data_IF_450797614718
#
_entry.id   IF_450797614718
#
_cell.length_a   1.000
_cell.length_b   1.000
_cell.length_c   1.000
_cell.angle_alpha   90.00
_cell.angle_beta   90.00
_cell.angle_gamma   90.00
#
_symmetry.space_group_name_H-M   'P 1'
#
loop_
_entity.id
_entity.type
_entity.pdbx_description
1 polymer ?
#
# COMPACT_ATOMS: atom_id res chain seq x y z
N UNK A 1 34.97 37.62 19.18
CA UNK A 1 35.76 37.77 18.33
C UNK A 1 35.75 36.39 17.31
N UNK A 2 36.19 36.59 15.90
CA UNK A 2 35.91 36.12 14.80
C UNK A 2 34.37 37.12 14.21
N UNK A 3 34.40 37.89 13.73
CA UNK A 3 35.28 38.54 12.09
C UNK A 3 33.99 38.31 11.38
N UNK A 4 33.67 39.18 10.42
CA UNK A 4 32.99 39.58 9.62
C UNK A 4 33.67 38.63 7.91
N UNK A 5 32.90 38.00 7.44
CA UNK A 5 33.03 38.06 6.00
C UNK A 5 31.76 38.77 5.16
N UNK A 6 32.13 40.16 5.17
CA UNK A 6 31.45 40.68 4.03
C UNK A 6 30.49 40.13 2.42
N UNK A 7 29.44 40.35 3.03
CA UNK A 7 28.96 39.34 1.36
C UNK A 7 28.67 40.73 0.87
N UNK A 8 29.44 40.94 -0.48
CA UNK A 8 28.90 42.30 -1.31
C UNK A 8 27.46 42.31 -1.89
N UNK A 9 27.03 43.60 -1.26
CA UNK A 9 25.35 44.34 -1.50
C UNK A 9 25.82 44.97 -2.84
N UNK A 10 25.94 44.64 -4.30
CA UNK A 10 25.76 45.86 -4.90
C UNK A 10 24.69 46.75 -5.06
N UNK A 11 25.19 47.97 -4.88
CA UNK A 11 24.32 48.84 -5.39
C UNK A 11 24.07 49.20 -6.59
N UNK A 12 22.91 48.58 -7.18
CA UNK A 12 22.37 48.81 -8.17
C UNK A 12 21.42 50.35 -7.96
N UNK A 13 22.04 51.54 -8.09
CA UNK A 13 21.33 52.77 -8.84
C UNK A 13 20.24 52.79 -9.45
N UNK A 14 18.94 52.43 -9.11
CA UNK A 14 17.98 52.12 -10.04
C UNK A 14 17.04 53.52 -9.78
N UNK A 15 17.56 53.84 -11.02
CA UNK A 15 16.89 55.25 -11.22
C UNK A 15 15.30 54.80 -11.43
N UNK A 16 14.47 55.23 -10.27
CA UNK A 16 13.15 55.09 -10.79
C UNK A 16 12.71 55.93 -11.88
N UNK A 17 12.71 56.17 -13.17
CA UNK A 17 11.77 56.73 -13.85
C UNK A 17 10.33 57.20 -13.81
N UNK A 18 10.34 58.28 -13.54
CA UNK A 18 9.22 59.01 -13.38
C UNK A 18 8.65 59.35 -14.82
N UNK A 19 8.21 57.74 -15.27
CA UNK A 19 7.00 57.52 -16.10
C UNK A 19 5.73 57.70 -15.39
N UNK A 20 5.16 58.81 -15.55
CA UNK A 20 3.94 59.38 -15.51
C UNK A 20 3.15 58.71 -15.97
N UNK A 21 2.19 57.60 -15.60
CA UNK A 21 1.36 57.36 -15.68
C UNK A 21 0.45 57.58 -14.54
N UNK A 22 -0.55 58.93 -14.68
CA UNK A 22 -1.63 59.02 -13.55
C UNK A 22 -2.86 57.69 -13.40
N UNK A 23 -1.87 57.10 -12.66
CA UNK A 23 -2.69 55.55 -11.97
C UNK A 23 -3.15 56.24 -10.42
N UNK A 24 -4.10 56.78 -9.99
CA UNK A 24 -4.66 57.14 -8.59
C UNK A 24 -4.14 56.28 -7.41
N UNK A 25 -3.03 56.88 -6.48
CA UNK A 25 -2.74 56.17 -5.79
C UNK A 25 -3.59 55.29 -5.19
N UNK A 26 -5.05 55.57 -4.84
CA UNK A 26 -6.42 55.00 -4.29
C UNK A 26 -6.76 54.41 -5.25
N UNK A 27 -6.61 54.02 -6.49
CA UNK A 27 -7.15 52.73 -7.61
C UNK A 27 -5.93 51.45 -7.07
N UNK A 28 -4.71 52.35 -6.78
CA UNK A 28 -3.53 51.39 -6.22
C UNK A 28 -3.29 50.65 -5.06
N UNK A 29 -4.22 51.35 -4.21
CA UNK A 29 -4.41 50.61 -2.76
C UNK A 29 -5.72 50.08 -2.69
N UNK A 30 -6.65 50.54 -3.85
CA UNK A 30 -8.08 49.22 -3.83
C UNK A 30 -7.05 48.12 -4.10
N UNK A 31 -7.02 47.95 -5.62
CA UNK A 31 -6.26 46.62 -6.35
C UNK A 31 -5.27 46.29 -5.07
N UNK A 32 -4.31 46.78 -4.48
CA UNK A 32 -3.47 46.05 -3.04
C UNK A 32 -4.46 45.10 -2.51
N UNK A 33 -5.44 46.10 -1.75
CA UNK A 33 -6.29 45.48 -1.00
C UNK A 33 -7.45 44.25 -1.42
N UNK A 34 -7.78 44.06 -2.58
CA UNK A 34 -8.58 43.51 -3.01
C UNK A 34 -7.65 41.87 -3.07
N UNK A 35 -6.24 42.39 -3.97
CA UNK A 35 -5.35 41.02 -4.02
C UNK A 35 -5.08 40.54 -2.62
N UNK A 36 -4.81 41.31 -1.81
CA UNK A 36 -4.54 40.43 0.17
C UNK A 36 -5.71 40.00 0.50
N UNK A 37 -7.09 40.76 -0.04
CA UNK A 37 -8.60 40.16 0.06
C UNK A 37 -7.95 38.19 0.09
N UNK A 38 -8.00 38.10 -1.50
CA UNK A 38 -7.87 36.95 -1.98
C UNK A 38 -7.05 35.96 -1.81
N UNK A 39 -5.65 36.35 -1.59
CA UNK A 39 -4.38 35.67 -0.83
C UNK A 39 -4.68 34.98 0.47
N UNK A 40 -5.44 35.74 1.53
CA UNK A 40 -5.74 35.65 2.76
C UNK A 40 -7.04 34.23 3.13
N UNK A 41 -7.78 34.72 1.74
CA UNK A 41 -8.79 33.63 1.76
C UNK A 41 -7.99 32.28 0.85
N UNK A 42 -7.30 32.17 -0.35
CA UNK A 42 -6.46 30.90 -0.53
C UNK A 42 -5.55 30.13 0.64
N UNK A 43 -4.80 31.16 1.46
CA UNK A 43 -4.37 30.67 2.58
C UNK A 43 -5.09 30.24 3.55
N UNK A 44 -6.35 30.95 3.84
CA UNK A 44 -7.56 30.35 4.92
C UNK A 44 -7.30 28.49 3.84
N UNK A 45 -7.94 28.19 2.95
CA UNK A 45 -8.06 27.01 2.28
C UNK A 45 -7.09 26.40 2.31
N UNK A 46 -5.64 26.60 2.28
CA UNK A 46 -4.44 25.77 2.21
C UNK A 46 -4.69 25.38 3.72
N UNK A 47 -4.64 26.15 5.01
CA UNK A 47 -4.93 25.85 6.23
C UNK A 47 -6.01 24.61 6.28
N UNK A 48 -6.86 24.96 5.68
CA UNK A 48 -8.19 23.86 5.87
C UNK A 48 -7.75 22.34 5.58
N UNK A 49 -7.08 22.56 4.92
CA UNK A 49 -6.44 21.33 4.13
C UNK A 49 -5.15 20.53 4.62
N UNK A 50 -4.34 21.37 5.67
CA UNK A 50 -3.09 21.02 6.09
C UNK A 50 -4.42 20.19 7.29
N UNK A 51 -5.04 20.82 8.31
CA UNK A 51 -5.95 20.70 9.38
C UNK A 51 -6.49 19.08 8.70
N UNK A 52 -7.17 18.87 7.75
CA UNK A 52 -7.53 17.57 7.98
C UNK A 52 -6.83 16.23 7.25
N UNK A 53 -5.49 16.62 6.80
CA UNK A 53 -4.26 15.77 6.81
C UNK A 53 -4.10 15.33 8.13
N UNK A 54 -4.03 16.25 9.06
CA UNK A 54 -3.30 15.75 10.56
C UNK A 54 -4.26 14.88 11.45
N UNK A 55 -5.53 14.44 10.92
CA UNK A 55 -6.27 14.22 11.65
C UNK A 55 -6.06 12.27 11.52
N UNK A 56 -4.53 11.93 11.76
CA UNK A 56 -4.53 10.48 11.90
C UNK A 56 -5.10 9.55 12.89
N UNK A 57 -6.29 8.47 12.52
CA UNK A 57 -6.99 7.88 13.19
C UNK A 57 -6.29 6.69 14.34
N UNK A 58 -4.79 6.84 13.79
CA UNK A 58 -4.29 6.19 14.90
C UNK A 58 -3.91 7.01 16.32
N UNK A 59 -3.49 7.97 16.02
CA UNK A 59 -3.15 9.36 16.98
C UNK A 59 -4.36 9.26 17.86
N UNK A 60 -5.63 9.48 17.48
CA UNK A 60 -6.85 9.64 18.25
C UNK A 60 -7.15 8.57 19.33
N UNK A 61 -6.72 6.95 18.37
CA UNK A 61 -6.86 5.92 19.56
C UNK A 61 -5.71 5.87 20.74
N UNK A 62 -4.65 6.29 20.39
CA UNK A 62 -3.41 6.79 21.28
C UNK A 62 -3.66 7.39 22.64
N UNK A 63 -4.73 8.55 22.32
CA UNK A 63 -5.00 9.83 23.04
C UNK A 63 -6.20 9.37 23.28
N UNK A 64 -7.33 8.32 23.29
CA UNK A 64 -8.16 8.38 23.81
C UNK A 64 -7.98 6.70 24.34
N UNK A 65 -7.08 6.29 24.56
CA UNK A 65 -6.13 5.67 25.16
C UNK A 65 -5.70 6.04 26.68
N UNK A 66 -5.04 7.23 26.34
CA UNK A 66 -4.64 7.95 27.34
C UNK A 66 -5.26 8.51 28.36
N UNK A 67 -6.67 8.87 27.82
CA UNK A 67 -7.73 9.16 28.92
C UNK A 67 -8.48 8.36 29.87
N UNK A 68 -8.32 6.97 29.11
CA UNK A 68 -9.21 6.25 30.06
C UNK A 68 -8.44 5.66 30.73
N UNK A 69 -6.65 5.49 30.75
CA UNK A 69 -5.97 5.31 31.96
C UNK A 69 -6.11 6.40 32.90
N UNK A 70 -6.49 7.75 32.46
CA UNK A 70 -6.25 8.94 33.50
C UNK A 70 -7.44 8.66 33.95
N UNK A 71 -8.90 8.95 33.59
CA UNK A 71 -9.63 8.68 34.56
C UNK A 71 -9.90 7.24 35.67
N UNK A 72 -9.43 6.09 34.91
CA UNK A 72 -9.18 4.90 35.61
C UNK A 72 -8.26 5.23 36.86
N UNK A 73 -6.88 5.91 36.56
CA UNK A 73 -5.97 6.41 37.57
C UNK A 73 -7.27 7.22 38.50
N UNK A 74 -7.85 8.34 38.49
CA UNK A 74 -8.60 9.17 39.45
C UNK A 74 -9.53 8.29 40.10
N UNK A 75 -10.01 7.16 39.52
CA UNK A 75 -11.24 6.62 40.19
C UNK A 75 -10.43 5.48 41.17
N UNK A 76 -9.57 5.02 40.90
CA UNK A 76 -9.24 3.93 41.63
C UNK A 76 -8.29 4.81 43.17
N UNK A 77 -7.53 6.13 42.60
CA UNK A 77 -7.10 6.79 44.03
C UNK A 77 -8.53 7.21 44.82
N UNK A 78 -9.77 8.09 44.20
CA UNK A 78 -11.23 7.83 44.84
C UNK A 78 -11.36 6.47 45.46
N UNK A 79 -10.97 5.22 45.16
CA UNK A 79 -11.41 4.05 45.53
C UNK A 79 -10.37 3.66 46.78
N UNK A 80 -9.40 4.17 46.80
CA UNK A 80 -8.27 3.88 47.82
C UNK A 80 -8.53 4.79 49.05
N UNK A 81 -8.86 5.94 48.43
CA UNK A 81 -9.32 7.12 49.45
C UNK A 81 -10.44 6.43 50.50
N UNK A 82 -12.01 5.88 49.94
CA UNK A 82 -12.48 5.47 50.67
C UNK A 82 -12.57 4.30 51.29
N UNK A 83 -11.54 3.25 50.49
CA UNK A 83 -11.06 2.15 51.42
C UNK A 83 -10.23 2.38 52.74
N UNK A 84 -9.82 3.06 52.79
CA UNK A 84 -9.21 3.84 54.30
C UNK A 84 -10.05 4.42 55.59
N UNK A 85 -11.10 4.67 54.85
CA UNK A 85 -12.45 5.08 56.01
C UNK A 85 -13.69 4.10 55.94
N UNK A 86 -13.59 2.74 55.50
CA UNK A 86 -14.68 1.89 56.14
C UNK A 86 -13.99 0.35 55.19
N UNK A 87 -13.43 -0.58 56.59
CA UNK A 87 -13.44 -1.59 56.62
C UNK A 87 -14.67 -2.99 56.15
N UNK A 88 -14.54 -2.70 54.36
CA UNK A 88 -15.96 -3.38 53.85
C UNK A 88 -14.91 -4.27 53.12
N UNK A 89 -15.00 -5.70 53.13
CA UNK A 89 -14.17 -6.71 51.78
C UNK A 89 -14.98 -6.57 50.38
N UNK A 90 -16.12 -5.78 50.32
CA UNK A 90 -16.47 -5.96 48.91
C UNK A 90 -15.80 -4.59 48.39
N UNK A 91 -15.25 -4.04 48.67
CA UNK A 91 -14.23 -2.77 48.10
C UNK A 91 -13.06 -3.38 47.34
N UNK A 92 -12.67 -4.11 47.97
CA UNK A 92 -10.93 -5.40 47.50
C UNK A 92 -11.53 -5.78 46.20
N UNK A 93 -12.91 -6.09 45.83
CA UNK A 93 -13.01 -6.94 44.33
C UNK A 93 -12.93 -6.06 43.51
N UNK A 94 -13.43 -5.06 43.87
CA UNK A 94 -13.92 -4.25 42.93
C UNK A 94 -13.04 -3.34 42.93
N UNK A 95 -11.71 -3.08 43.68
CA UNK A 95 -10.48 -2.64 43.33
C UNK A 95 -9.48 -3.39 43.19
N UNK A 96 -9.66 -4.84 43.10
CA UNK A 96 -8.64 -5.34 41.95
C UNK A 96 -9.18 -5.75 40.54
N UNK A 97 -10.59 -5.56 40.22
CA UNK A 97 -11.24 -5.32 38.85
C UNK A 97 -10.95 -3.63 38.42
N UNK A 98 -10.58 -3.03 39.01
CA UNK A 98 -9.93 -1.49 38.56
C UNK A 98 -8.89 -1.84 38.00
N UNK A 99 -8.33 -2.10 39.09
CA UNK A 99 -6.55 -2.52 38.82
C UNK A 99 -6.23 -3.67 37.41
N UNK A 100 -6.92 -4.70 37.16
CA UNK A 100 -6.79 -5.50 36.28
C UNK A 100 -7.28 -4.90 34.88
N UNK A 101 -8.09 -4.04 34.72
CA UNK A 101 -8.46 -2.60 33.88
C UNK A 101 -7.68 -2.27 33.78
N UNK A 102 -7.14 -1.03 34.14
CA UNK A 102 -5.85 -0.45 34.03
C UNK A 102 -4.51 -1.40 33.85
N UNK A 103 -3.96 -2.22 34.52
CA UNK A 103 -3.20 -3.02 33.51
C UNK A 103 -3.09 -3.69 32.61
N UNK A 104 -4.88 -3.68 31.50
CA UNK A 104 -4.90 -4.23 30.11
C UNK A 104 -4.97 -3.10 29.47
N UNK A 105 -5.20 -1.23 29.59
CA UNK A 105 -4.85 -0.71 29.30
C UNK A 105 -3.94 -0.22 29.06
N UNK A 106 -3.15 -0.19 29.78
CA UNK A 106 -1.39 0.13 30.35
C UNK A 106 -0.57 -0.68 28.95
N UNK A 107 -0.48 -1.91 28.67
CA UNK A 107 -0.50 -2.97 28.04
C UNK A 107 -1.16 -3.03 26.43
N UNK A 108 -2.00 -2.05 26.81
CA UNK A 108 -2.85 -1.53 24.72
C UNK A 108 -2.17 -0.81 24.59
N UNK A 109 -1.85 0.58 25.47
CA UNK A 109 -1.16 1.61 25.23
C UNK A 109 0.29 1.20 24.46
N UNK A 110 1.14 0.14 25.60
CA UNK A 110 2.81 -0.49 24.88
C UNK A 110 2.22 -0.91 23.53
N UNK A 111 0.79 -1.36 23.03
CA UNK A 111 0.85 -2.10 22.03
C UNK A 111 1.16 -1.33 20.57
N UNK A 112 -0.02 -0.42 21.39
CA UNK A 112 -0.61 0.99 20.21
C UNK A 112 0.63 1.77 20.37
N UNK A 113 1.67 2.07 21.18
CA UNK A 113 2.92 2.88 20.59
C UNK A 113 3.86 2.05 20.31
N UNK A 114 3.86 0.99 20.38
CA UNK A 114 4.91 -0.37 19.30
C UNK A 114 4.93 -0.08 18.01
N UNK A 115 3.45 -0.40 17.96
CA UNK A 115 2.75 -0.08 16.60
C UNK A 115 3.14 0.93 16.12
N UNK A 116 2.68 2.06 16.66
CA UNK A 116 3.22 3.50 15.54
C UNK A 116 4.51 3.62 15.68
N UNK A 117 5.35 3.29 16.52
CA UNK A 117 6.78 3.06 16.20
C UNK A 117 7.45 2.25 15.49
N UNK A 118 6.79 0.84 15.08
CA UNK A 118 7.26 0.03 14.23
C UNK A 118 6.61 0.74 12.79
N UNK A 119 5.51 1.34 12.65
CA UNK A 119 4.92 1.84 11.58
C UNK A 119 6.13 2.94 10.57
N UNK A 120 6.51 3.79 12.10
CA UNK A 120 7.60 4.70 11.55
C UNK A 120 8.48 3.93 11.44
N UNK A 121 9.45 3.44 11.52
CA UNK A 121 10.20 2.33 11.66
C UNK A 121 9.95 1.94 9.77
N UNK A 122 8.95 1.11 9.36
CA UNK A 122 9.12 0.48 8.68
C UNK A 122 8.99 1.75 7.51
N UNK A 123 8.31 2.79 7.57
CA UNK A 123 8.28 3.92 6.90
C UNK A 123 9.86 4.74 6.28
N UNK A 124 10.58 4.92 7.66
CA UNK A 124 12.05 5.32 7.40
C UNK A 124 13.01 4.40 6.67
N UNK A 125 12.26 2.83 6.91
CA UNK A 125 13.07 1.52 6.48
C UNK A 125 12.41 2.06 4.69
N UNK A 126 11.14 1.62 4.60
CA UNK A 126 10.40 2.24 3.02
C UNK A 126 11.23 3.25 2.14
N UNK A 127 11.56 4.03 3.17
CA UNK A 127 11.94 5.60 2.61
C UNK A 127 13.53 5.38 1.56
N UNK A 128 14.49 4.29 2.76
CA UNK A 128 15.73 4.08 2.24
C UNK A 128 15.27 3.23 1.08
N UNK A 129 15.04 1.64 1.09
CA UNK A 129 14.76 0.98 0.20
C UNK A 129 14.06 1.55 -1.31
N UNK A 130 13.39 2.63 -1.67
CA UNK A 130 12.67 3.26 -2.14
C UNK A 130 11.62 2.78 -3.25
N UNK A 131 10.98 1.48 -2.09
CA UNK A 131 9.61 1.40 -2.55
C UNK A 131 8.53 2.14 -2.49
N UNK A 132 7.85 2.27 -3.07
CA UNK A 132 6.58 3.60 -3.33
C UNK A 132 5.98 3.59 -2.54
N UNK A 133 5.39 3.66 -1.14
CA UNK A 133 4.25 2.92 -0.66
C UNK A 133 3.27 4.90 -0.44
N UNK A 134 2.00 4.16 -0.87
CA UNK A 134 1.04 5.49 -1.09
C UNK A 134 1.01 6.44 -0.23
N UNK A 135 1.47 6.31 0.97
CA UNK A 135 1.92 7.36 1.94
C UNK A 135 2.75 8.53 1.35
N UNK A 136 3.72 8.74 1.17
CA UNK A 136 4.41 9.29 0.26
C UNK A 136 4.00 10.52 -0.15
N UNK A 137 2.61 10.32 -0.96
CA UNK A 137 2.06 11.26 -1.42
C UNK A 137 1.93 12.13 -0.47
N UNK A 138 1.69 11.88 0.30
CA UNK A 138 0.39 12.71 1.44
C UNK A 138 1.37 13.40 2.66
N UNK A 139 2.74 13.29 2.98
CA UNK A 139 3.67 13.41 3.52
C UNK A 139 4.35 15.03 2.00
N UNK A 140 4.32 14.40 1.04
CA UNK A 140 4.85 15.15 0.40
C UNK A 140 4.02 16.61 -0.54
N UNK A 141 2.41 16.17 -0.18
CA UNK A 141 1.23 17.15 -0.46
C UNK A 141 0.95 18.38 0.97
N UNK A 142 1.25 17.24 2.20
CA UNK A 142 1.75 18.29 3.60
C UNK A 142 2.83 19.37 3.18
N UNK A 143 3.72 18.99 3.03
CA UNK A 143 4.85 19.14 2.48
C UNK A 143 4.80 20.70 1.93
N UNK A 144 4.36 20.27 0.48
CA UNK A 144 3.80 21.69 -0.55
C UNK A 144 2.81 22.06 -0.11
N UNK A 145 1.90 21.94 0.42
CA UNK A 145 0.84 23.02 1.23
C UNK A 145 1.32 24.08 2.30
N UNK A 146 2.22 23.52 3.11
CA UNK A 146 2.99 24.21 3.94
C UNK A 146 3.76 25.24 3.37
N UNK A 147 4.42 25.27 2.16
CA UNK A 147 5.50 25.59 1.69
C UNK A 147 4.60 26.90 0.92
N UNK A 148 3.30 26.14 0.62
CA UNK A 148 2.77 27.44 -0.17
C UNK A 148 1.75 28.59 0.70
N UNK A 149 1.36 27.66 2.05
CA UNK A 149 1.39 28.87 3.02
C UNK A 149 2.27 30.30 3.17
N UNK A 150 3.70 29.33 3.68
CA UNK A 150 4.60 30.27 3.96
C UNK A 150 5.25 31.17 3.01
N UNK A 151 4.45 30.94 1.38
CA UNK A 151 4.86 32.10 -0.28
C UNK A 151 3.23 32.66 0.22
N UNK A 152 2.11 32.17 0.57
CA UNK A 152 0.98 33.13 0.44
C UNK A 152 1.37 34.13 1.91
N UNK A 153 1.67 33.78 2.85
CA UNK A 153 1.94 34.74 4.00
C UNK A 153 3.24 35.99 3.50
N UNK A 154 4.19 35.53 3.24
CA UNK A 154 5.50 36.68 2.37
C UNK A 154 4.41 37.63 1.07
N UNK A 155 3.78 37.17 0.33
CA UNK A 155 2.75 38.08 -0.67
C UNK A 155 2.41 39.02 0.16
N UNK A 156 1.34 38.21 1.34
CA UNK A 156 0.35 39.00 2.01
C UNK A 156 1.19 40.34 2.46
N UNK A 157 2.46 39.95 3.06
CA UNK A 157 3.04 40.56 4.25
C UNK A 157 3.68 41.86 3.27
N UNK A 158 4.21 41.31 1.97
CA UNK A 158 5.20 42.06 1.32
C UNK A 158 4.07 43.34 0.47
N UNK A 159 2.57 42.94 -0.20
CA UNK A 159 1.96 43.80 -0.27
C UNK A 159 1.24 44.87 0.85
N UNK A 160 0.67 44.10 1.82
CA UNK A 160 0.30 44.72 3.10
C UNK A 160 1.50 46.56 3.18
N UNK A 161 2.62 45.78 3.29
CA UNK A 161 3.98 46.77 3.24
C UNK A 161 3.70 47.65 2.81
N UNK A 162 3.41 47.24 0.97
CA UNK A 162 3.11 47.72 -0.53
C UNK A 162 1.95 49.36 0.15
N UNK A 163 1.14 48.62 0.83
CA UNK A 163 -0.47 49.37 1.03
C UNK A 163 0.14 50.61 2.03
N UNK A 164 0.79 49.86 2.99
CA UNK A 164 1.04 50.81 4.17
C UNK A 164 1.90 52.04 3.95
N UNK A 165 2.87 51.78 3.19
CA UNK A 165 4.03 53.25 2.20
C UNK A 165 3.48 53.42 1.60
N UNK A 166 2.24 53.39 1.05
CA UNK A 166 1.10 54.43 0.07
C UNK A 166 0.49 55.25 0.76
N UNK A 167 -0.06 54.92 2.06
CA UNK A 167 -0.91 55.19 3.05
C UNK A 167 -0.47 55.98 3.61
N UNK A 168 0.84 55.68 4.19
CA UNK A 168 1.81 56.04 5.55
C UNK A 168 3.20 57.02 4.94
N UNK A 169 2.57 58.43 5.64
CA UNK A 169 4.42 58.85 4.68
C UNK A 169 5.45 58.44 5.60
N UNK A 170 6.57 58.61 5.47
CA UNK A 170 7.94 58.45 5.53
C UNK A 170 8.23 58.73 6.63
N UNK A 171 8.67 58.31 8.00
CA UNK A 171 9.29 58.97 8.89
C UNK A 171 9.85 60.17 8.57
N UNK A 172 10.79 60.20 7.37
CA UNK A 172 11.56 60.97 6.94
C UNK A 172 10.89 62.17 6.47
N UNK A 173 9.87 61.72 5.31
CA UNK A 173 9.10 62.82 4.85
C UNK A 173 8.71 63.89 5.59
N UNK A 174 7.64 63.56 6.71
CA UNK A 174 7.00 64.13 7.88
C UNK A 174 8.14 64.87 8.72
N UNK A 175 9.39 64.20 8.88
CA UNK A 175 10.86 65.05 9.58
C UNK A 175 11.11 66.56 8.70
N UNK A 176 11.02 66.08 6.98
CA UNK A 176 11.24 67.15 6.29
C UNK A 176 10.04 69.12 6.45
N UNK A 177 8.80 67.72 6.41
CA UNK A 177 7.64 69.02 6.56
C UNK A 177 8.17 69.66 7.67
N UNK A 178 7.86 68.78 8.76
CA UNK A 178 8.14 69.65 10.19
C UNK A 178 9.66 70.72 10.61
N UNK A 179 10.76 70.69 9.23
CA UNK A 179 11.90 71.12 9.41
C UNK A 179 11.15 72.20 8.70
N UNK A 180 10.67 72.09 7.34
CA UNK A 180 9.98 73.48 6.74
C UNK A 180 8.93 74.55 7.28
N UNK A 181 8.34 73.54 8.14
CA UNK A 181 7.30 74.12 9.46
C UNK A 181 7.75 75.08 10.13
N UNK A 182 8.65 74.23 10.93
CA UNK A 182 9.80 75.16 12.06
C UNK A 182 10.87 76.20 11.30
N UNK A 183 11.14 76.30 10.25
CA UNK A 183 11.99 76.76 9.26
C UNK A 183 11.02 78.31 9.45
N UNK A 184 10.17 77.90 8.34
CA UNK A 184 8.83 78.42 8.13
C UNK A 184 8.31 79.82 9.25
N UNK A 185 8.17 79.44 10.33
CA UNK A 185 7.66 80.28 11.78
C UNK A 185 9.06 80.52 11.75
N UNK A 186 10.60 80.41 12.10
CA UNK A 186 11.52 81.11 12.83
C UNK A 186 11.63 82.05 11.63
N UNK A 187 11.19 82.29 10.73
CA UNK A 187 11.39 82.86 9.56
C UNK A 187 10.60 84.37 9.53
N UNK A 188 8.69 84.34 9.92
CA UNK A 188 8.06 84.76 10.07
C UNK A 188 8.19 85.39 11.75
N UNK A 189 8.44 85.08 12.48
CA UNK A 189 8.90 85.79 13.85
C UNK A 189 10.11 86.92 13.36
N UNK A 190 11.67 86.41 12.95
CA UNK A 190 12.35 87.33 12.66
C UNK A 190 12.00 88.47 11.64
N UNK A 191 10.79 87.94 10.41
CA UNK A 191 10.49 89.02 9.74
C UNK A 191 9.36 90.05 10.41
N UNK A 192 8.56 89.69 11.76
CA UNK A 192 8.30 90.34 12.31
C UNK A 192 9.02 91.00 13.68
N UNK A 193 10.28 90.92 14.03
CA UNK A 193 10.65 91.23 14.80
C UNK A 193 11.82 92.56 13.64
N UNK A 194 12.10 92.40 12.49
CA UNK A 194 13.10 93.30 11.91
C UNK A 194 11.62 94.45 11.28
N UNK A 195 10.49 94.12 11.35
CA UNK A 195 9.22 95.58 11.20
C UNK A 195 8.99 96.01 12.51
N UNK A 196 9.26 95.63 13.91
CA UNK A 196 9.22 96.28 15.00
C UNK A 196 10.36 96.77 15.13
N UNK A 197 11.18 96.66 14.78
CA UNK A 197 12.55 97.17 14.62
C UNK A 197 12.80 98.42 13.69
N UNK A 198 12.10 98.38 12.20
CA UNK A 198 12.30 99.48 11.58
C UNK A 198 11.33 100.51 12.13
N UNK A 199 9.71 99.80 12.72
CA UNK A 199 9.08 100.69 13.48
C UNK A 199 9.84 101.87 14.59
N UNK A 200 10.40 100.99 15.33
CA UNK A 200 11.20 101.55 16.74
C UNK A 200 12.03 102.64 16.04
N UNK A 201 12.93 102.38 14.84
CA UNK A 201 13.60 103.30 14.37
C UNK A 201 13.04 104.72 13.64
N UNK A 202 11.75 104.50 13.38
CA UNK A 202 10.79 105.43 13.01
C UNK A 202 10.23 106.44 14.24
N UNK A 203 10.30 105.67 15.58
CA UNK A 203 9.72 106.27 16.06
C UNK A 203 10.80 107.27 17.11
N UNK A 204 12.22 106.62 17.09
CA UNK A 204 13.29 107.14 17.64
C UNK A 204 13.81 108.35 17.11
N UNK A 205 13.54 108.88 16.44
CA UNK A 205 14.08 110.04 15.64
C UNK A 205 13.88 111.53 15.82
N UNK A 206 13.59 112.17 17.28
CA UNK A 206 13.40 113.47 16.97
C UNK A 206 14.28 114.31 16.07
N UNK A 207 13.85 115.40 15.48
CA UNK A 207 14.33 115.84 14.45
C UNK A 207 16.14 116.37 14.44
N UNK A 208 16.86 116.84 13.05
CA UNK A 208 17.99 117.16 13.14
C UNK A 208 19.51 115.81 13.45
N UNK A 209 19.06 115.81 11.64
CA UNK A 209 20.76 116.03 11.42
C UNK A 209 20.93 115.19 9.77
N UNK A 210 21.03 115.99 8.79
CA UNK A 210 21.30 115.88 7.36
C UNK A 210 22.50 114.75 7.37
N UNK A 211 22.75 114.12 7.15
CA UNK A 211 23.67 112.82 7.45
C UNK A 211 23.27 111.76 6.20
N UNK A 212 23.17 111.18 4.91
CA UNK A 212 23.37 110.62 4.12
C UNK A 212 23.64 108.71 4.62
N UNK A 213 22.90 108.19 5.43
CA UNK A 213 23.41 107.21 6.01
C UNK A 213 22.20 106.33 5.56
N UNK A 214 22.15 105.25 4.40
CA UNK A 214 21.14 104.51 3.91
C UNK A 214 20.98 103.28 4.51
N UNK A 215 20.32 103.28 5.78
CA UNK A 215 19.97 102.47 6.96
C UNK A 215 18.34 102.00 6.82
N UNK A 216 17.33 103.28 6.35
CA UNK A 216 16.34 102.82 5.64
C UNK A 216 16.13 101.75 4.18
N UNK A 217 17.07 102.21 3.27
CA UNK A 217 16.76 101.18 2.64
C UNK A 217 17.90 99.53 2.40
N UNK A 218 18.42 99.43 3.69
CA UNK A 218 19.00 98.75 3.91
C UNK A 218 18.21 97.56 5.13
N UNK A 219 17.47 98.31 5.61
CA UNK A 219 16.19 97.56 6.44
C UNK A 219 15.06 97.10 5.08
N UNK A 220 14.75 98.00 4.51
CA UNK A 220 13.82 97.69 3.37
C UNK A 220 14.29 96.47 2.64
N UNK A 221 15.28 96.53 1.98
CA UNK A 221 16.17 94.70 1.26
C UNK A 221 15.83 94.03 2.23
N UNK A 222 16.27 93.49 3.26
CA UNK A 222 16.17 92.88 4.40
C UNK A 222 14.74 92.47 4.67
N UNK A 223 13.90 93.21 4.48
CA UNK A 223 12.27 92.81 4.97
C UNK A 223 11.86 92.02 3.44
N UNK A 224 12.47 92.89 2.20
CA UNK A 224 12.14 91.82 1.28
C UNK A 224 12.95 90.27 0.91
N UNK A 225 14.20 90.30 1.48
CA UNK A 225 14.75 89.04 1.82
C UNK A 225 14.10 88.28 2.24
N UNK A 226 13.43 88.21 3.53
CA UNK A 226 12.43 88.07 4.36
C UNK A 226 10.93 87.70 3.74
N UNK A 227 10.55 88.31 2.84
CA UNK A 227 9.20 88.23 2.20
C UNK A 227 9.43 87.13 1.21
N UNK A 228 10.80 87.34 0.16
CA UNK A 228 11.00 86.24 -0.40
C UNK A 228 11.24 84.99 -0.32
N UNK A 229 12.19 85.23 1.12
CA UNK A 229 12.79 83.52 1.93
C UNK A 229 11.38 82.78 2.32
N UNK A 230 9.69 83.31 3.15
CA UNK A 230 8.54 83.31 3.91
C UNK A 230 8.06 82.60 2.44
N UNK A 231 7.73 83.34 1.13
CA UNK A 231 6.94 83.03 -0.16
C UNK A 231 7.81 81.31 -0.88
N UNK A 232 8.99 81.02 -0.63
CA UNK A 232 9.97 79.63 -1.01
C UNK A 232 10.04 79.06 -0.24
N UNK A 233 9.92 79.27 1.44
CA UNK A 233 9.43 78.00 2.21
C UNK A 233 8.03 77.77 2.19
N UNK A 234 7.28 78.99 1.90
CA UNK A 234 5.63 78.06 1.98
C UNK A 234 5.64 77.32 0.39
N UNK A 235 5.91 77.83 -0.79
CA UNK A 235 5.92 76.77 -1.92
C UNK A 235 6.54 75.63 -1.83
N UNK A 236 7.58 75.78 -1.17
CA UNK A 236 8.10 74.14 -0.97
C UNK A 236 7.47 73.20 0.25
N UNK A 237 6.92 73.59 1.07
CA UNK A 237 6.10 73.29 2.12
C UNK A 237 4.90 72.72 1.42
N UNK A 238 4.19 73.71 0.25
CA UNK A 238 2.70 73.23 -0.15
C UNK A 238 3.63 72.04 -1.18
N UNK A 239 4.66 72.04 -1.93
CA UNK A 239 5.18 71.34 -2.57
C UNK A 239 5.40 69.70 -1.71
N UNK A 240 6.09 69.85 -0.56
CA UNK A 240 5.86 68.31 0.29
C UNK A 240 4.74 68.15 0.87
N UNK A 241 3.53 68.87 0.66
CA UNK A 241 2.40 68.04 1.37
C UNK A 241 1.56 67.72 -0.09
N UNK A 242 1.49 68.63 -0.86
CA UNK A 242 0.92 68.34 -2.22
C UNK A 242 1.32 66.59 -2.84
N UNK A 243 3.05 66.53 -2.43
CA UNK A 243 3.12 65.26 -2.84
C UNK A 243 2.61 64.10 -1.78
N UNK A 244 2.15 64.60 -0.52
CA UNK A 244 1.31 63.47 0.14
C UNK A 244 -0.40 63.36 -0.03
N UNK A 245 -0.92 64.50 -0.61
CA UNK A 245 -2.05 64.41 -0.83
C UNK A 245 -2.71 63.58 -1.92
N UNK A 246 -3.43 62.64 -1.80
CA UNK A 246 -4.11 61.94 -2.66
C UNK A 246 -5.50 63.07 -2.37
N UNK A 247 -6.00 63.36 -3.81
CA UNK A 247 -6.92 64.84 -3.99
C UNK A 247 -8.16 64.52 -3.60
N UNK A 248 -8.60 64.78 -2.15
CA UNK A 248 -9.78 64.56 -1.88
C UNK A 248 -10.61 65.78 -2.70
N UNK A 249 -11.52 65.98 -3.43
CA UNK A 249 -11.98 67.06 -4.14
C UNK A 249 -12.64 67.81 -3.04
N UNK A 250 -11.84 69.37 -2.77
CA UNK A 250 -12.59 70.17 -1.83
C UNK A 250 -12.20 71.43 -2.85
N UNK A 251 -12.92 72.11 -3.33
CA UNK A 251 -13.02 73.08 -4.18
C UNK A 251 -12.07 74.63 -3.93
N UNK A 252 -11.45 74.82 -4.71
CA UNK A 252 -10.86 76.23 -4.69
C UNK A 252 -10.60 76.68 -5.91
N UNK A 253 -11.18 77.26 -6.47
CA UNK A 253 -11.01 78.28 -7.60
C UNK A 253 -11.63 80.08 -7.31
N UNK A 254 -10.41 80.29 -6.67
CA UNK A 254 -10.62 82.14 -7.20
C UNK A 254 -9.20 82.64 -7.72
N UNK A 255 -9.44 83.00 -8.91
CA UNK A 255 -9.03 84.77 -9.52
C UNK A 255 -7.13 84.03 -10.41
N UNK A 256 -7.32 83.86 -11.77
CA UNK A 256 -6.13 84.91 -12.44
C UNK A 256 -7.18 84.70 -14.31
N UNK A 257 -7.21 86.12 -14.64
CA UNK A 257 -7.60 87.09 -15.44
C UNK A 257 -7.23 86.19 -16.71
N UNK A 258 -7.80 85.59 -17.06
CA UNK A 258 -7.86 85.36 -18.87
C UNK A 258 -9.78 85.25 -18.81
N UNK A 259 -9.97 85.72 -20.35
CA UNK A 259 -11.58 85.67 -20.44
C UNK A 259 -12.14 83.89 -19.96
N UNK A 260 -12.51 84.19 -18.99
CA UNK A 260 -13.19 82.85 -18.27
C UNK A 260 -13.72 82.27 -19.09
N UNK A 261 -14.43 82.61 -20.10
CA UNK A 261 -15.27 81.44 -21.47
C UNK A 261 -14.34 81.22 -22.17
N UNK A 262 -13.68 81.64 -22.75
CA UNK A 262 -12.28 80.65 -23.62
C UNK A 262 -11.20 79.75 -22.79
N UNK A 263 -11.37 80.16 -21.78
CA UNK A 263 -9.89 79.08 -21.06
C UNK A 263 -10.99 78.07 -20.61
N UNK A 264 -12.67 78.08 -19.64
CA UNK A 264 -13.23 77.06 -19.54
C UNK A 264 -13.66 76.26 -20.42
N UNK A 265 -13.72 77.13 -21.94
CA UNK A 265 -14.07 76.06 -23.12
C UNK A 265 -13.00 75.59 -23.16
N UNK A 266 -11.68 75.99 -23.48
CA UNK A 266 -10.71 75.04 -23.93
C UNK A 266 -10.60 74.12 -22.79
N UNK A 267 -10.20 74.30 -21.60
CA UNK A 267 -10.25 73.34 -20.40
C UNK A 267 -11.50 72.73 -20.57
N UNK A 268 -12.42 72.35 -20.80
CA UNK A 268 -13.73 71.71 -21.27
C UNK A 268 -13.42 70.95 -22.02
N UNK A 269 -13.20 71.86 -23.14
CA UNK A 269 -12.79 70.65 -24.61
C UNK A 269 -11.56 69.49 -24.38
N UNK A 270 -10.37 70.09 -23.67
CA UNK A 270 -9.16 69.15 -23.15
C UNK A 270 -9.99 68.27 -22.28
N UNK A 271 -10.84 68.29 -21.80
CA UNK A 271 -11.62 67.27 -20.50
C UNK A 271 -12.38 66.45 -21.28
N UNK A 272 -13.26 66.97 -22.47
CA UNK A 272 -14.06 65.72 -23.44
C UNK A 272 -13.23 65.22 -24.21
N UNK A 273 -11.87 65.74 -24.90
CA UNK A 273 -11.01 65.05 -25.54
C UNK A 273 -10.56 63.65 -24.53
N UNK A 274 -9.99 64.12 -23.46
CA UNK A 274 -9.17 63.37 -22.39
C UNK A 274 -10.72 62.06 -22.10
N UNK A 275 -11.45 62.80 -21.86
CA UNK A 275 -13.24 61.56 -21.51
C UNK A 275 -13.53 60.76 -22.62
N UNK A 276 -13.55 60.83 -24.02
CA UNK A 276 -12.86 60.48 -25.24
C UNK A 276 -12.43 59.72 -25.51
N UNK A 277 -11.07 59.97 -25.26
CA UNK A 277 -9.89 58.56 -25.11
C UNK A 277 -10.19 57.80 -24.26
N UNK A 278 -10.33 57.77 -23.22
CA UNK A 278 -10.60 57.25 -21.80
C UNK A 278 -11.45 55.97 -22.26
N UNK A 279 -12.71 56.43 -22.33
CA UNK A 279 -13.79 56.19 -22.91
C UNK A 279 -13.21 54.75 -24.70
N UNK A 280 -12.86 55.63 -25.31
CA UNK A 280 -12.10 54.47 -26.46
C UNK A 280 -11.13 53.49 -25.95
N UNK A 281 -10.28 53.83 -24.99
CA UNK A 281 -9.49 52.70 -24.15
C UNK A 281 -10.28 51.41 -23.22
N UNK A 282 -11.14 52.28 -22.26
CA UNK A 282 -12.27 51.57 -21.97
C UNK A 282 -12.82 50.70 -22.92
N UNK A 283 -13.26 50.89 -24.38
CA UNK A 283 -14.32 49.93 -24.86
C UNK A 283 -13.58 49.17 -25.45
N UNK A 284 -11.83 49.85 -25.78
CA UNK A 284 -11.31 48.46 -26.12
C UNK A 284 -10.59 47.13 -25.58
N UNK A 285 -10.74 47.66 -23.84
CA UNK A 285 -10.44 46.81 -23.05
C UNK A 285 -11.60 45.90 -22.76
N UNK A 286 -13.00 46.47 -23.05
CA UNK A 286 -14.18 45.53 -22.59
C UNK A 286 -14.50 44.32 -23.82
N UNK A 287 -13.69 45.16 -25.30
CA UNK A 287 -13.80 44.28 -26.56
C UNK A 287 -12.74 42.63 -26.03
N UNK A 288 -11.10 43.22 -25.58
CA UNK A 288 -10.69 42.24 -24.81
C UNK A 288 -11.13 41.30 -23.86
N UNK A 289 -11.63 41.87 -22.94
CA UNK A 289 -12.59 40.70 -22.33
C UNK A 289 -13.55 39.87 -22.79
N UNK A 290 -14.52 40.06 -23.68
CA UNK A 290 -15.01 39.42 -24.03
C UNK A 290 -14.75 38.84 -24.88
N UNK A 291 -13.69 38.52 -25.55
CA UNK A 291 -12.68 37.88 -26.40
C UNK A 291 -12.28 36.83 -25.43
N UNK A 292 -11.38 36.93 -24.52
CA UNK A 292 -10.91 36.41 -23.23
C UNK A 292 -12.18 35.30 -22.71
N UNK A 293 -13.59 35.99 -22.38
CA UNK A 293 -14.74 34.99 -21.97
C UNK A 293 -15.01 34.08 -23.06
N UNK A 294 -14.87 34.52 -24.29
CA UNK A 294 -15.04 33.35 -25.25
C UNK A 294 -14.14 31.87 -25.27
N UNK A 295 -12.85 32.67 -25.27
CA UNK A 295 -11.48 31.54 -25.07
C UNK A 295 -11.98 30.78 -23.72
N UNK A 296 -12.39 31.56 -22.87
CA UNK A 296 -12.63 30.63 -21.45
C UNK A 296 -13.73 29.68 -21.49
N UNK A 297 -14.91 29.77 -22.68
CA UNK A 297 -15.93 29.15 -22.90
C UNK A 297 -15.44 28.32 -23.91
N UNK A 298 -14.77 28.03 -24.18
CA UNK A 298 -13.89 27.03 -25.78
C UNK A 298 -12.99 26.23 -24.63
N UNK A 299 -12.40 26.46 -23.51
CA UNK A 299 -11.65 25.87 -22.54
C UNK A 299 -12.27 25.01 -21.96
N UNK A 300 -13.37 25.85 -21.68
CA UNK A 300 -14.36 24.55 -20.43
C UNK A 300 -15.23 23.71 -21.54
N UNK A 301 -15.35 24.00 -22.87
CA UNK A 301 -15.51 22.97 -23.64
C UNK A 301 -14.51 21.64 -23.76
N UNK A 302 -13.29 22.30 -24.52
CA UNK A 302 -12.21 20.56 -23.63
C UNK A 302 -12.08 20.41 -22.77
N UNK A 303 -12.14 20.69 -21.28
CA UNK A 303 -12.27 20.21 -20.07
C UNK A 303 -13.23 19.43 -20.22
N UNK A 304 -14.55 19.37 -20.46
CA UNK A 304 -15.66 18.79 -20.45
C UNK A 304 -15.60 17.67 -21.18
N UNK A 305 -15.02 17.87 -22.39
CA UNK A 305 -14.68 16.77 -23.16
C UNK A 305 -13.60 15.75 -23.32
N UNK A 306 -12.61 16.43 -22.45
CA UNK A 306 -11.32 15.56 -21.27
C UNK A 306 -12.27 14.64 -20.52
N UNK A 307 -12.72 15.27 -19.62
CA UNK A 307 -13.34 14.62 -18.58
C UNK A 307 -14.60 13.32 -19.10
N UNK A 308 -15.29 13.33 -19.84
CA UNK A 308 -15.81 12.32 -20.73
C UNK A 308 -14.90 11.29 -21.33
N UNK A 309 -13.72 11.69 -21.88
CA UNK A 309 -12.49 10.87 -22.27
C UNK A 309 -11.79 10.15 -21.38
N UNK A 310 -11.53 10.66 -19.67
CA UNK A 310 -11.16 10.14 -18.63
C UNK A 310 -12.47 9.04 -18.53
N UNK A 311 -13.37 10.07 -18.16
CA UNK A 311 -14.96 8.61 -17.83
C UNK A 311 -14.72 7.34 -18.60
N UNK A 312 -14.45 7.20 -20.08
CA UNK A 312 -14.39 6.33 -20.61
C UNK A 312 -13.77 5.62 -20.83
N UNK A 313 -12.36 6.10 -20.31
CA UNK A 313 -10.92 5.33 -20.32
C UNK A 313 -11.08 4.39 -19.21
N UNK A 314 -11.24 5.28 -17.76
CA UNK A 314 -11.87 4.27 -16.70
C UNK A 314 -12.75 3.40 -16.88
N UNK A 315 -13.79 2.88 -17.49
CA UNK A 315 -14.38 2.03 -17.46
C UNK A 315 -14.01 1.33 -18.80
N UNK A 316 -13.16 1.40 -19.57
CA UNK A 316 -12.53 0.37 -20.35
C UNK A 316 -11.37 -0.51 -19.30
N UNK A 317 -10.91 0.82 -18.61
CA UNK A 317 -9.92 -0.51 -17.39
C UNK A 317 -10.43 -1.28 -16.77
N UNK A 318 -12.00 -0.96 -15.80
CA UNK A 318 -12.84 -1.49 -14.99
C UNK A 318 -13.17 -2.53 -16.23
N UNK A 319 -13.59 -2.86 -17.05
CA UNK A 319 -13.20 -3.82 -18.04
C UNK A 319 -12.19 -4.71 -18.32
N UNK A 320 -11.18 -3.94 -18.15
CA UNK A 320 -10.06 -4.92 -18.48
C UNK A 320 -9.82 -5.58 -17.23
N UNK A 321 -10.02 -4.80 -16.08
CA UNK A 321 -9.78 -5.77 -15.12
C UNK A 321 -10.64 -7.05 -14.91
N UNK A 322 -12.10 -6.83 -15.02
CA UNK A 322 -13.02 -7.91 -15.08
C UNK A 322 -12.14 -8.81 -15.76
N UNK A 323 -11.88 -8.83 -16.93
CA UNK A 323 -11.33 -9.75 -18.24
C UNK A 323 -10.05 -10.71 -17.76
N UNK A 324 -9.53 -9.85 -16.84
CA UNK A 324 -7.98 -10.46 -16.41
C UNK A 324 -8.32 -11.20 -14.83
N UNK A 325 -9.56 -11.18 -14.24
CA UNK A 325 -9.83 -11.68 -13.18
C UNK A 325 -10.13 -13.49 -13.83
N UNK A 326 -11.48 -12.87 -14.92
CA UNK A 326 -12.10 -14.14 -15.73
C UNK A 326 -10.78 -14.76 -16.33
N UNK A 327 -9.76 -14.57 -16.94
CA UNK A 327 -8.24 -14.84 -17.31
C UNK A 327 -7.70 -15.84 -16.72
N UNK A 328 -7.78 -15.24 -15.14
CA UNK A 328 -7.10 -16.06 -14.23
C UNK A 328 -7.73 -17.18 -13.38
N UNK A 329 -9.00 -16.99 -13.08
CA UNK A 329 -10.35 -18.27 -13.37
C UNK A 329 -10.36 -19.55 -14.42
N UNK A 330 -9.64 -18.91 -15.73
CA UNK A 330 -9.82 -19.91 -16.77
C UNK A 330 -8.54 -20.56 -16.83
N UNK A 331 -7.37 -20.51 -16.39
CA UNK A 331 -6.05 -20.68 -15.84
C UNK A 331 -5.94 -21.39 -14.50
N UNK A 332 -6.62 -21.00 -13.66
CA UNK A 332 -7.05 -22.10 -12.94
C UNK A 332 -7.76 -23.42 -13.03
N UNK A 333 -8.66 -23.12 -13.92
CA UNK A 333 -10.01 -24.17 -14.20
C UNK A 333 -8.77 -25.06 -15.57
N UNK A 334 -7.65 -24.54 -16.24
CA UNK A 334 -6.85 -25.48 -17.14
C UNK A 334 -6.06 -26.12 -15.89
N UNK A 335 -5.27 -25.67 -15.31
CA UNK A 335 -4.41 -26.55 -14.60
C UNK A 335 -5.06 -27.52 -13.69
N UNK A 336 -6.68 -27.29 -13.14
CA UNK A 336 -7.59 -28.84 -13.06
C UNK A 336 -7.56 -29.35 -13.66
N UNK A 337 -7.63 -29.11 -14.76
CA UNK A 337 -7.83 -30.01 -16.07
C UNK A 337 -6.78 -30.81 -16.44
N UNK A 338 -5.61 -30.37 -16.35
CA UNK A 338 -4.50 -30.96 -16.73
C UNK A 338 -4.19 -31.87 -15.40
N UNK A 339 -4.31 -31.62 -14.03
CA UNK A 339 -4.27 -32.40 -13.15
C UNK A 339 -5.10 -33.40 -13.04
N UNK A 340 -6.47 -33.24 -13.68
CA UNK A 340 -7.45 -34.09 -14.02
C UNK A 340 -6.56 -35.35 -14.88
N UNK A 341 -6.45 -35.24 -16.06
CA UNK A 341 -5.53 -35.51 -17.43
C UNK A 341 -4.74 -36.59 -16.57
N UNK A 342 -3.81 -36.06 -15.97
CA UNK A 342 -2.91 -36.67 -15.82
C UNK A 342 -3.19 -37.65 -14.61
N UNK A 343 -4.11 -37.71 -13.51
CA UNK A 343 -5.26 -38.79 -12.84
C UNK A 343 -5.12 -40.08 -14.07
N UNK A 344 -5.64 -39.58 -14.68
CA UNK A 344 -6.38 -40.42 -15.70
C UNK A 344 -5.55 -41.18 -16.51
N UNK A 345 -4.51 -40.34 -17.07
CA UNK A 345 -3.32 -40.96 -17.51
C UNK A 345 -2.78 -42.07 -16.86
N UNK A 346 -2.41 -41.82 -15.48
CA UNK A 346 -1.91 -42.83 -14.48
C UNK A 346 -2.83 -44.01 -14.33
N UNK A 347 -4.17 -43.75 -14.22
CA UNK A 347 -4.59 -44.66 -14.02
C UNK A 347 -5.07 -45.74 -15.46
N UNK A 348 -5.21 -45.56 -16.39
CA UNK A 348 -5.04 -45.88 -17.61
C UNK A 348 -3.20 -47.10 -17.83
N UNK A 349 -2.67 -46.46 -17.14
CA UNK A 349 -0.94 -46.88 -16.73
C UNK A 349 -1.36 -48.32 -15.96
N UNK A 350 -2.07 -48.09 -14.80
CA UNK A 350 -2.16 -48.76 -13.98
C UNK A 350 -3.47 -50.32 -14.97
N UNK A 351 -4.16 -49.45 -15.13
CA UNK A 351 -5.12 -50.74 -15.88
C UNK A 351 -4.26 -51.60 -17.21
N UNK A 352 -3.24 -50.54 -17.61
CA UNK A 352 -2.65 -51.53 -18.43
C UNK A 352 -1.77 -52.38 -17.99
N UNK A 353 -0.69 -52.27 -16.95
CA UNK A 353 -0.14 -52.86 -16.04
C UNK A 353 -0.66 -54.22 -15.49
N UNK A 354 -2.38 -54.00 -15.22
CA UNK A 354 -2.86 -54.93 -14.83
C UNK A 354 -3.68 -56.20 -15.79
N UNK A 355 -3.78 -55.59 -17.06
CA UNK A 355 -3.98 -56.48 -18.07
C UNK A 355 -2.62 -57.30 -18.62
N UNK A 356 -1.55 -56.70 -18.51
CA UNK A 356 -0.48 -57.67 -18.61
C UNK A 356 -0.37 -58.38 -18.09
N UNK A 357 -0.46 -58.47 -16.87
CA UNK A 357 -0.54 -59.72 -15.65
C UNK A 357 -1.52 -60.41 -15.78
N UNK A 358 -2.70 -59.79 -15.91
CA UNK A 358 -3.52 -60.95 -16.61
C UNK A 358 -3.42 -61.93 -17.72
N UNK A 359 -2.89 -61.63 -19.07
CA UNK A 359 -2.27 -61.93 -20.40
C UNK A 359 -1.32 -62.51 -19.55
N UNK A 360 -0.38 -63.04 -18.94
CA UNK A 360 1.28 -63.49 -18.41
C UNK A 360 0.09 -64.26 -17.67
N UNK A 361 -0.83 -64.51 -16.92
CA UNK A 361 -1.39 -65.63 -16.14
C UNK A 361 -2.31 -66.42 -17.08
N UNK A 362 -2.24 -66.17 -18.25
CA UNK A 362 -3.36 -66.59 -18.99
C UNK A 362 -2.92 -67.28 -19.71
N UNK A 363 -1.53 -66.89 -20.51
CA UNK A 363 -0.44 -67.77 -21.11
C UNK A 363 -0.12 -68.59 -20.26
N UNK A 364 -0.02 -68.47 -18.81
CA UNK A 364 0.90 -69.81 -17.75
C UNK A 364 -0.75 -70.91 -17.66
N UNK A 365 -1.69 -70.55 -17.72
CA UNK A 365 -2.75 -71.18 -17.17
C UNK A 365 -3.14 -72.30 -18.61
N UNK A 366 -2.71 -71.40 -19.53
CA UNK A 366 -2.77 -72.13 -21.47
C UNK A 366 -1.24 -73.12 -21.61
N UNK A 367 -0.48 -72.89 -20.85
CA UNK A 367 0.54 -73.40 -20.67
C UNK A 367 0.77 -74.88 -20.06
N UNK A 368 -0.12 -74.48 -19.29
CA UNK A 368 -0.19 -75.50 -18.28
C UNK A 368 -1.74 -76.84 -18.29
N UNK A 369 -2.45 -75.85 -19.09
CA UNK A 369 -3.24 -77.26 -20.01
C UNK A 369 -2.94 -77.58 -21.12
N UNK A 370 -1.94 -77.19 -21.75
CA UNK A 370 -1.31 -77.70 -22.62
C UNK A 370 -0.46 -78.98 -22.60
N UNK A 371 0.63 -78.87 -21.71
CA UNK A 371 0.95 -79.78 -20.65
C UNK A 371 0.19 -81.20 -20.01
N UNK A 372 -1.13 -80.56 -19.67
CA UNK A 372 -2.03 -81.85 -19.33
C UNK A 372 -2.68 -82.50 -20.54
N UNK A 373 -3.00 -81.38 -21.60
CA UNK A 373 -3.54 -81.74 -22.48
C UNK A 373 -2.75 -82.94 -23.40
N UNK A 374 -1.09 -82.41 -23.46
CA UNK A 374 -0.01 -83.25 -24.58
C UNK A 374 0.16 -84.39 -23.77
N UNK A 375 -0.41 -84.68 -22.34
CA UNK A 375 0.05 -86.12 -21.44
C UNK A 375 0.98 -86.20 -21.34
N UNK A 376 1.97 -85.18 -21.71
CA UNK A 376 3.53 -86.06 -21.63
C UNK A 376 4.02 -86.13 -20.55
N UNK A 377 3.39 -85.84 -19.05
CA UNK A 377 4.08 -85.99 -18.11
C UNK A 377 3.35 -86.89 -17.45
N UNK A 378 2.14 -87.07 -17.25
CA UNK A 378 1.02 -88.45 -17.16
C UNK A 378 1.63 -89.60 -18.34
N UNK A 379 1.97 -89.06 -19.42
CA UNK A 379 2.67 -90.97 -20.34
C UNK A 379 3.91 -90.83 -19.43
N UNK A 380 4.64 -89.97 -19.31
CA UNK A 380 6.17 -90.48 -18.74
C UNK A 380 6.32 -91.38 -17.28
N UNK A 381 5.07 -90.96 -16.49
CA UNK A 381 4.90 -91.06 -14.97
C UNK A 381 4.15 -93.01 -15.22
N UNK A 382 3.04 -92.49 -16.47
CA UNK A 382 2.55 -94.19 -16.78
C UNK A 382 3.97 -95.09 -17.51
N UNK A 383 4.58 -94.53 -18.15
CA UNK A 383 5.82 -95.47 -19.06
C UNK A 383 6.22 -95.69 -18.12
N UNK A 384 6.94 -94.80 -17.26
CA UNK A 384 8.16 -95.27 -15.88
C UNK A 384 7.20 -96.52 -15.38
N UNK A 385 6.23 -96.76 -14.69
CA UNK A 385 5.19 -97.47 -13.96
C UNK A 385 5.21 -98.89 -14.62
N UNK A 386 4.89 -98.76 -16.02
CA UNK A 386 4.53 -100.08 -17.09
C UNK A 386 5.93 -100.44 -16.84
N UNK A 387 6.90 -100.16 -16.95
CA UNK A 387 8.07 -100.59 -17.24
C UNK A 387 9.08 -101.32 -15.67
N UNK A 388 8.57 -100.41 -14.60
CA UNK A 388 9.09 -101.60 -13.41
C UNK A 388 7.80 -102.66 -13.12
N UNK A 389 6.66 -102.54 -13.78
CA UNK A 389 5.91 -103.63 -13.36
C UNK A 389 5.88 -104.92 -14.55
N UNK A 390 6.28 -104.22 -15.36
CA UNK A 390 6.90 -105.32 -16.54
C UNK A 390 8.49 -105.89 -15.82
N UNK A 391 9.27 -105.24 -15.32
CA UNK A 391 10.21 -105.72 -14.88
C UNK A 391 9.83 -106.64 -13.89
N UNK A 392 8.97 -106.64 -12.63
CA UNK A 392 8.42 -106.91 -11.62
C UNK A 392 8.00 -108.36 -12.14
N UNK A 393 7.09 -108.53 -13.13
CA UNK A 393 6.64 -109.39 -14.38
C UNK A 393 7.58 -110.73 -14.58
N UNK A 394 8.47 -109.83 -15.25
CA UNK A 394 9.62 -110.86 -15.38
C UNK A 394 10.53 -111.73 -14.53
N UNK A 395 10.41 -111.25 -13.34
CA UNK A 395 11.28 -111.90 -11.81
C UNK A 395 10.06 -112.65 -11.71
N UNK A 396 9.42 -112.30 -11.72
CA UNK A 396 7.77 -113.44 -10.60
C UNK A 396 7.90 -114.48 -12.09
N UNK A 397 8.07 -114.52 -13.71
CA UNK A 397 7.63 -115.49 -14.53
C UNK A 397 8.92 -116.25 -13.76
N UNK A 398 10.22 -115.34 -13.73
CA UNK A 398 11.42 -115.89 -13.53
C UNK A 398 11.86 -117.11 -12.01
N UNK A 399 11.23 -116.65 -11.33
CA UNK A 399 10.79 -117.08 -9.80
C UNK A 399 9.94 -118.64 -10.28
N UNK A 400 8.78 -118.53 -11.12
CA UNK A 400 7.79 -119.34 -11.26
C UNK A 400 8.88 -120.47 -11.94
N UNK A 401 8.92 -120.24 -13.10
CA UNK A 401 10.25 -120.86 -14.04
C UNK A 401 10.71 -122.19 -13.00
N UNK A 402 11.62 -121.42 -12.53
CA UNK A 402 12.61 -122.33 -11.34
C UNK A 402 11.54 -123.32 -10.46
N UNK A 403 10.71 -122.63 -9.90
CA UNK A 403 9.42 -123.43 -9.32
C UNK A 403 9.02 -124.58 -9.80
N UNK A 404 8.35 -124.58 -11.25
CA UNK A 404 8.13 -125.54 -11.89
C UNK A 404 9.20 -126.58 -12.01
N UNK A 405 10.56 -125.94 -12.30
CA UNK A 405 11.49 -127.12 -12.74
C UNK A 405 11.88 -127.81 -11.58
N UNK A 406 11.83 -127.31 -10.21
CA UNK A 406 11.78 -127.95 -9.23
C UNK A 406 10.65 -128.74 -8.84
N UNK A 407 10.00 -128.25 -9.02
CA UNK A 407 8.33 -129.22 -9.16
C UNK A 407 8.68 -130.89 -10.26
N UNK A 408 8.94 -129.96 -11.50
CA UNK A 408 9.31 -131.39 -12.05
C UNK A 408 10.30 -132.28 -11.84
N UNK A 409 11.38 -132.02 -11.49
CA UNK A 409 12.21 -132.41 -10.34
C UNK A 409 11.62 -133.43 -9.50
N UNK A 410 11.16 -132.84 -8.44
CA UNK A 410 10.29 -133.43 -7.63
C UNK A 410 9.43 -134.77 -7.75
N UNK A 411 8.73 -134.03 -8.95
CA UNK A 411 7.64 -135.11 -9.96
C UNK A 411 8.70 -136.64 -10.52
N UNK A 412 9.63 -136.22 -10.92
CA UNK A 412 10.41 -136.99 -11.25
C UNK A 412 11.24 -137.99 -10.41
N UNK A 413 11.63 -137.51 -9.14
CA UNK A 413 12.12 -138.74 -8.08
C UNK A 413 11.14 -139.28 -7.54
N UNK A 414 9.81 -138.67 -7.21
CA UNK A 414 8.57 -139.22 -6.91
C UNK A 414 8.71 -140.52 -7.83
N UNK A 415 8.51 -140.07 -8.87
CA UNK A 415 8.54 -141.65 -10.32
C UNK A 415 9.21 -142.39 -10.59
N UNK A 416 10.43 -142.25 -10.14
CA UNK A 416 11.30 -143.12 -9.82
C UNK A 416 11.72 -143.92 -8.36
N UNK A 417 11.17 -143.45 -7.39
CA UNK A 417 10.97 -144.04 -6.32
C UNK A 417 10.55 -145.53 -6.15
N UNK A 418 11.09 -146.36 -6.85
CA UNK A 418 11.15 -147.62 -6.85
C UNK A 418 10.87 -148.30 -5.76
N UNK A 419 11.33 -147.62 -4.31
CA UNK A 419 10.89 -147.85 -3.34
C UNK A 419 9.09 -147.73 -2.63
N UNK A 420 8.64 -146.83 -3.32
CA UNK A 420 7.42 -146.82 -2.89
C UNK A 420 6.96 -147.49 -3.54
N UNK A 421 7.41 -148.38 -4.87
CA UNK A 421 6.21 -149.34 -5.73
C UNK A 421 6.93 -150.66 -4.95
N UNK A 422 8.35 -150.95 -4.71
CA UNK A 422 8.68 -151.65 -4.08
C UNK A 422 8.17 -151.97 -2.72
N UNK A 423 7.75 -151.30 -1.43
CA UNK A 423 7.25 -151.38 -0.50
C UNK A 423 5.42 -151.62 -0.80
N UNK A 424 5.13 -150.77 -2.05
CA UNK A 424 3.60 -151.70 -2.57
C UNK A 424 3.75 -153.07 -2.86
N UNK A 425 4.82 -153.61 -3.32
CA UNK A 425 4.34 -155.37 -4.00
C UNK A 425 4.88 -156.16 -2.59
N UNK A 426 5.93 -155.81 -1.38
CA UNK A 426 6.32 -156.57 -0.38
C UNK A 426 4.86 -156.58 0.11
N UNK A 427 4.12 -155.60 -0.27
CA UNK A 427 2.89 -155.69 0.86
C UNK A 427 1.57 -156.22 0.72
N UNK A 428 1.41 -155.99 -0.77
CA UNK A 428 0.62 -157.29 -1.51
C UNK A 428 0.99 -158.45 -1.34
N UNK A 429 2.24 -158.93 -1.32
CA UNK A 429 2.94 -159.92 -1.26
C UNK A 429 2.14 -160.81 0.73
N UNK A 430 2.68 -159.94 1.58
CA UNK A 430 2.19 -159.90 2.79
C UNK A 430 0.55 -160.30 2.92
N UNK A 431 -0.41 -159.39 2.12
CA UNK A 431 -1.83 -159.74 2.32
C UNK A 431 -2.18 -161.32 1.55
N UNK A 432 -1.18 -161.70 0.73
CA UNK A 432 -2.18 -163.02 0.13
C UNK A 432 -1.36 -163.76 0.86
N UNK A 433 -0.12 -164.30 1.11
CA UNK A 433 0.35 -164.54 2.66
C UNK A 433 -0.46 -164.85 3.82
N UNK A 434 -1.08 -163.92 4.14
CA UNK A 434 -2.04 -163.41 5.41
C UNK A 434 -3.67 -163.85 5.01
N UNK A 435 -3.93 -164.16 3.75
CA UNK A 435 -5.19 -164.50 3.02
C UNK A 435 -4.70 -166.24 3.20
N UNK A 436 -3.77 -166.71 3.08
CA UNK A 436 -3.05 -168.27 2.65
C UNK A 436 -3.30 -168.66 3.86
N UNK A 437 -2.62 -167.85 5.08
CA UNK A 437 -2.32 -168.68 6.57
C UNK A 437 -3.94 -168.52 7.30
N UNK A 438 -4.97 -167.49 7.00
CA UNK A 438 -6.17 -167.66 7.35
C UNK A 438 -6.78 -168.76 6.65
N UNK A 439 -6.88 -169.13 5.42
CA UNK A 439 -7.76 -170.19 4.73
C UNK A 439 -6.92 -171.51 5.29
N UNK A 440 -5.64 -171.71 5.93
CA UNK A 440 -5.43 -172.57 6.44
C UNK A 440 -5.85 -172.77 8.09
N UNK A 441 -5.66 -171.90 8.55
CA UNK A 441 -6.26 -171.70 10.05
C UNK A 441 -7.81 -171.92 9.65
N UNK A 442 -8.58 -171.56 9.18
CA UNK A 442 -10.17 -172.24 8.78
C UNK A 442 -10.34 -173.34 8.60
N UNK A 443 -9.16 -174.36 7.58
CA UNK A 443 -8.89 -175.74 7.71
C UNK A 443 -8.22 -176.25 9.09
N UNK A 444 -7.41 -175.93 9.71
CA UNK A 444 -7.27 -176.34 10.41
C UNK A 444 -8.52 -176.03 11.97
N UNK A 445 -9.14 -175.34 11.95
CA UNK A 445 -10.60 -174.90 12.78
C UNK A 445 -11.25 -176.22 12.55
N UNK A 446 -11.63 -176.01 11.32
CA UNK A 446 -12.37 -176.94 10.91
C UNK A 446 -12.38 -178.48 11.32
N UNK A 447 -11.00 -178.56 10.91
CA UNK A 447 -10.20 -180.01 11.72
C UNK A 447 -10.24 -180.46 13.23
N UNK A 448 -9.92 -179.51 13.80
CA UNK A 448 -9.97 -179.30 15.34
C UNK A 448 -11.37 -179.39 15.80
N UNK A 449 -12.43 -178.65 15.35
CA UNK A 449 -14.25 -178.75 15.22
C UNK A 449 -14.93 -180.62 15.04
N UNK A 450 -13.89 -181.29 14.08
CA UNK A 450 -14.34 -183.01 13.63
C UNK A 450 -13.87 -183.57 14.75
N UNK A 451 -12.60 -183.17 15.06
CA UNK A 451 -11.72 -183.94 16.29
C UNK A 451 -12.66 -183.59 17.73
N UNK A 452 -13.79 -182.73 18.17
CA UNK A 452 -14.30 -182.51 18.98
C UNK A 452 -15.18 -183.14 19.12
N UNK A 453 -15.78 -183.45 17.93
CA UNK A 453 -17.21 -184.23 18.27
C UNK A 453 -17.40 -185.82 18.24
N UNK A 454 -15.92 -186.25 18.38
CA UNK A 454 -15.73 -187.68 18.72
C UNK A 454 -14.82 -188.16 20.22
N UNK A 455 -15.79 -186.65 21.16
CA UNK A 455 -15.36 -187.48 22.71
C UNK A 455 -16.97 -187.88 23.48
#
# INVERSE_FOLDING_TARGET
MSVMTASEYSYMEGGFSTATSEVDQLDVVHRLREEVEQLKEEQRRALNLLSKNENDPKSKEIIKIESNITELRTELSRAYSTKNQKDNKSNDESLHKLQAQLKELEEQLIIAQENQRQARVNEAISRLEGIPNSNTEQDQETLELTHQVDKLQSEIESKSHTIAAILFPSIEHQNTIRKLEDELLETRDNYRLALEEKNNILTSIPEETDDEFDSNGLNDKHILEFEEKIKYLENQLNKEKEAQHIPTPRNSVIMSYVDPTDKTVDGLQAKLESLQQELAHKSETIENLREEQEMVVDLQGQLETLKVDINHKNELIDTLKRDLVDKSSLQQKLREKEAEALAFRTKLMEIHKHEEDLENEMKELKNRLHKLESGDDVNKILQSELETLRNELKEVRGREAIALDRLRVLKARLGSDNEESHLHEQLEHLKVTEISQRERIIILESKLSEKGEKI
#
